data_IF_641303171038
#
_entry.id   IF_641303171038
#
_cell.length_a   1.000
_cell.length_b   1.000
_cell.length_c   1.000
_cell.angle_alpha   90.00
_cell.angle_beta   90.00
_cell.angle_gamma   90.00
#
_symmetry.space_group_name_H-M   'P 1'
#
loop_
_entity.id
_entity.type
_entity.pdbx_description
1 polymer ?
#
# COMPACT_ATOMS: atom_id res chain seq x y z
N UNK A 1 -9.22 -33.50 -2.05
CA UNK A 1 -8.11 -32.35 -1.85
C UNK A 1 -8.58 -31.07 -1.32
N UNK A 2 -9.10 -31.16 -0.63
CA UNK A 2 -9.49 -29.98 0.24
C UNK A 2 -9.30 -29.39 1.45
N UNK A 3 -8.35 -30.28 2.22
CA UNK A 3 -8.02 -30.02 3.48
C UNK A 3 -6.75 -29.33 4.13
N UNK A 4 -5.79 -28.88 3.04
CA UNK A 4 -4.90 -27.64 2.98
C UNK A 4 -5.75 -26.35 2.83
N UNK A 5 -6.15 -25.97 2.22
CA UNK A 5 -7.21 -24.85 2.38
C UNK A 5 -8.25 -23.98 3.38
N UNK A 6 -8.64 -24.97 4.26
CA UNK A 6 -9.21 -24.84 5.47
C UNK A 6 -8.28 -24.73 6.46
N UNK A 7 -7.16 -25.05 6.43
CA UNK A 7 -5.77 -25.27 7.56
C UNK A 7 -5.01 -23.75 6.82
N UNK A 8 -5.23 -23.51 6.27
CA UNK A 8 -4.69 -22.14 5.40
C UNK A 8 -5.40 -20.90 6.23
N UNK A 9 -6.62 -21.16 5.82
CA UNK A 9 -7.70 -20.16 6.33
C UNK A 9 -8.04 -19.53 7.94
N UNK A 10 -8.30 -20.97 8.50
CA UNK A 10 -7.74 -20.75 10.15
C UNK A 10 -6.74 -20.14 10.50
N UNK A 11 -5.28 -20.43 10.07
CA UNK A 11 -4.39 -20.37 10.33
C UNK A 11 -4.47 -18.82 10.23
N UNK A 12 -4.11 -18.44 9.32
CA UNK A 12 -4.82 -16.45 8.54
C UNK A 12 -5.61 -16.00 9.71
N UNK A 13 -6.61 -16.21 9.63
CA UNK A 13 -7.79 -15.94 10.98
C UNK A 13 -6.74 -15.91 12.50
N UNK A 14 -5.93 -16.80 12.54
CA UNK A 14 -5.19 -17.09 14.28
C UNK A 14 -4.52 -15.63 14.31
N UNK A 15 -3.75 -15.53 12.72
CA UNK A 15 -2.64 -14.80 12.75
C UNK A 15 -3.45 -13.08 12.91
N UNK A 16 -4.45 -13.01 11.99
CA UNK A 16 -4.80 -11.70 12.07
C UNK A 16 -5.68 -11.24 13.57
N UNK A 17 -6.10 -12.41 14.13
CA UNK A 17 -6.82 -11.76 15.60
C UNK A 17 -5.77 -11.72 16.50
N UNK A 18 -4.16 -12.17 16.60
CA UNK A 18 -3.34 -12.14 17.33
C UNK A 18 -2.84 -10.82 17.00
N UNK A 19 -2.60 -10.32 16.03
CA UNK A 19 -1.97 -8.75 15.46
C UNK A 19 -2.91 -7.79 16.09
N UNK A 20 -4.19 -7.94 16.04
CA UNK A 20 -5.55 -7.47 15.97
C UNK A 20 -5.24 -7.08 17.22
N UNK A 21 -4.74 -7.71 18.09
CA UNK A 21 -4.30 -7.41 19.87
C UNK A 21 -3.19 -6.50 19.99
N UNK A 22 -2.33 -6.16 18.85
CA UNK A 22 -1.42 -5.10 19.37
C UNK A 22 -1.70 -3.92 18.43
N UNK A 23 -2.68 -3.91 17.88
CA UNK A 23 -2.77 -2.28 17.88
C UNK A 23 -4.02 -1.47 18.20
N UNK A 24 -4.05 -0.08 17.76
CA UNK A 24 -4.61 0.38 18.53
C UNK A 24 -5.81 0.49 18.27
N UNK A 25 -7.24 -0.05 19.04
CA UNK A 25 -8.02 -0.72 18.37
C UNK A 25 -9.50 0.34 18.11
N UNK A 26 -9.02 1.05 18.89
CA UNK A 26 -9.84 2.63 19.27
C UNK A 26 -10.04 3.35 17.75
N UNK A 27 -8.37 3.61 17.52
CA UNK A 27 -8.04 4.41 16.27
C UNK A 27 -8.47 3.64 15.24
N UNK A 28 -8.66 2.11 15.04
CA UNK A 28 -8.76 1.51 13.98
C UNK A 28 -10.34 1.48 13.67
N UNK A 29 -10.99 1.50 14.95
CA UNK A 29 -12.68 1.61 14.65
C UNK A 29 -12.93 3.18 14.31
N UNK A 30 -12.52 4.31 14.56
CA UNK A 30 -12.93 5.23 14.38
C UNK A 30 -12.68 5.44 12.33
N UNK A 31 -11.06 4.74 12.32
CA UNK A 31 -11.11 4.62 10.86
C UNK A 31 -11.58 4.16 9.86
N UNK A 32 -12.41 2.59 10.34
CA UNK A 32 -12.94 1.90 9.80
C UNK A 32 -14.42 2.27 9.59
N UNK A 33 -15.34 3.12 10.42
CA UNK A 33 -16.70 3.56 10.22
C UNK A 33 -16.55 4.71 9.48
N UNK A 34 -15.55 5.37 9.17
CA UNK A 34 -15.30 6.56 8.57
C UNK A 34 -15.12 6.10 6.68
N UNK A 35 -14.29 4.75 6.92
CA UNK A 35 -14.31 4.22 5.81
C UNK A 35 -15.36 3.79 4.70
N UNK A 36 -16.28 2.94 5.79
CA UNK A 36 -17.68 2.86 5.56
C UNK A 36 -18.68 4.18 5.15
N UNK A 37 -18.51 4.93 5.80
CA UNK A 37 -19.46 5.74 5.13
C UNK A 37 -18.77 6.65 4.17
N UNK A 38 -17.86 6.58 3.89
CA UNK A 38 -17.26 7.45 2.57
C UNK A 38 -17.37 6.66 1.41
N UNK A 39 -17.30 5.43 1.80
CA UNK A 39 -17.05 3.94 0.57
C UNK A 39 -19.14 3.85 0.02
N UNK A 40 -19.92 3.83 1.92
CA UNK A 40 -21.12 4.23 0.64
C UNK A 40 -21.84 5.61 0.52
N UNK A 41 -21.03 6.65 0.54
CA UNK A 41 -21.43 8.00 0.10
C UNK A 41 -21.35 7.88 -1.73
N UNK A 42 -19.59 7.36 -2.13
CA UNK A 42 -19.25 6.90 -3.00
C UNK A 42 -20.05 6.47 -3.91
N UNK A 43 -20.41 4.96 -3.28
CA UNK A 43 -21.64 4.10 -4.32
C UNK A 43 -22.84 5.10 -4.31
N UNK A 44 -23.55 5.50 -3.53
CA UNK A 44 -24.95 6.30 -3.37
C UNK A 44 -24.94 7.68 -4.02
N UNK A 45 -23.81 8.48 -4.06
CA UNK A 45 -23.81 9.83 -4.13
C UNK A 45 -24.41 10.75 -3.38
N UNK A 46 -24.99 10.21 -1.95
CA UNK A 46 -25.87 10.62 -1.28
C UNK A 46 -25.21 11.57 0.17
N UNK A 47 -25.23 12.90 -0.18
CA UNK A 47 -24.89 13.90 0.69
C UNK A 47 -25.09 14.00 1.65
N UNK A 48 -25.02 13.56 3.47
CA UNK A 48 -25.79 13.99 4.73
C UNK A 48 -24.66 14.01 5.46
N UNK A 49 -25.13 15.10 6.40
CA UNK A 49 -24.40 15.91 7.78
C UNK A 49 -23.54 14.92 8.53
N UNK A 50 -23.50 13.22 8.29
CA UNK A 50 -22.61 12.66 8.84
C UNK A 50 -20.84 13.14 8.08
N UNK A 51 -21.09 13.38 7.12
CA UNK A 51 -19.88 13.64 6.25
C UNK A 51 -19.09 14.33 7.72
N UNK A 52 -19.83 15.61 7.89
CA UNK A 52 -18.88 16.05 9.40
C UNK A 52 -18.05 15.48 10.34
N UNK A 53 -19.26 14.41 10.65
CA UNK A 53 -18.73 13.02 11.73
C UNK A 53 -17.49 12.34 11.69
N UNK A 54 -17.32 12.21 9.92
CA UNK A 54 -16.58 11.49 9.60
C UNK A 54 -15.04 11.84 9.44
N UNK A 55 -15.21 13.13 9.11
CA UNK A 55 -14.10 14.33 9.14
C UNK A 55 -13.57 14.26 10.37
N UNK A 56 -14.29 14.72 11.49
CA UNK A 56 -13.79 15.07 12.98
C UNK A 56 -13.15 13.44 13.53
N UNK A 57 -13.70 12.71 13.28
CA UNK A 57 -13.65 11.14 13.30
C UNK A 57 -11.87 10.95 13.16
N UNK A 58 -11.46 11.45 12.08
CA UNK A 58 -10.11 11.24 11.35
C UNK A 58 -9.06 12.66 11.88
N UNK A 59 -9.81 13.59 12.01
CA UNK A 59 -8.87 15.05 12.95
C UNK A 59 -8.62 14.43 14.26
N UNK A 60 -9.41 13.54 14.89
CA UNK A 60 -9.37 12.99 16.33
C UNK A 60 -8.38 12.24 16.14
N UNK A 61 -8.22 10.65 15.45
CA UNK A 61 -7.11 10.09 14.81
C UNK A 61 -5.83 10.65 14.35
N UNK A 62 -6.14 11.93 13.89
CA UNK A 62 -4.35 12.71 13.48
C UNK A 62 -3.78 13.36 14.46
N UNK A 63 -4.39 13.20 16.06
CA UNK A 63 -4.29 14.26 17.02
C UNK A 63 -3.89 13.23 17.68
N UNK A 64 -3.45 11.73 17.75
CA UNK A 64 -3.34 10.54 18.80
C UNK A 64 -2.26 11.16 19.48
N UNK A 65 -1.54 10.76 20.30
CA UNK A 65 0.08 11.12 21.18
C UNK A 65 1.03 10.62 20.09
N UNK A 66 0.69 9.14 19.98
CA UNK A 66 1.54 8.12 18.94
C UNK A 66 0.87 7.66 17.36
N UNK A 67 1.39 8.15 16.46
CA UNK A 67 0.95 8.27 15.35
C UNK A 67 1.25 7.29 14.28
N UNK A 68 2.64 6.49 15.33
CA UNK A 68 2.99 5.21 14.66
C UNK A 68 1.61 4.24 14.64
N UNK A 69 0.90 4.38 15.88
CA UNK A 69 0.00 3.72 15.89
C UNK A 69 -1.06 3.39 14.73
N UNK A 70 -0.86 4.84 14.20
CA UNK A 70 -1.95 4.96 12.62
C UNK A 70 -0.82 3.57 11.63
N UNK A 71 0.20 3.84 11.79
CA UNK A 71 1.06 3.36 10.68
C UNK A 71 1.10 1.74 10.82
N UNK A 72 0.94 1.18 12.09
CA UNK A 72 0.77 -0.06 12.52
C UNK A 72 -0.65 -0.68 12.15
N UNK A 73 -1.70 0.22 12.21
CA UNK A 73 -3.09 -0.12 11.84
C UNK A 73 -3.16 -0.49 10.14
N UNK A 74 -2.39 0.72 9.72
CA UNK A 74 -2.56 0.61 8.05
C UNK A 74 -1.36 -0.75 7.83
N UNK A 75 -0.67 -1.24 8.25
CA UNK A 75 0.60 -2.32 7.92
C UNK A 75 -0.63 -3.54 8.34
N UNK A 76 -1.18 -3.65 9.68
CA UNK A 76 -2.26 -4.45 9.77
C UNK A 76 -3.24 -4.79 8.51
N UNK A 77 -4.22 -3.67 8.21
CA UNK A 77 -4.98 -3.83 7.63
C UNK A 77 -4.56 -4.00 5.58
N UNK A 78 -3.41 -3.71 5.16
CA UNK A 78 -2.70 -3.97 4.65
C UNK A 78 -2.39 -5.59 4.07
N UNK A 79 -2.22 -6.28 5.85
CA UNK A 79 -1.63 -7.63 5.71
C UNK A 79 -2.86 -8.50 5.85
N UNK A 80 -3.92 -8.44 6.61
CA UNK A 80 -4.45 -9.45 7.39
C UNK A 80 -5.95 -8.52 7.19
N UNK A 81 -6.33 -7.81 6.33
CA UNK A 81 -7.37 -6.97 6.20
C UNK A 81 -8.80 -7.64 5.98
N UNK A 82 -9.36 -8.15 6.71
CA UNK A 82 -10.51 -8.43 6.98
C UNK A 82 -11.67 -8.52 6.26
N UNK A 83 -11.89 -6.71 6.13
CA UNK A 83 -12.60 -6.32 5.38
C UNK A 83 -13.08 -6.51 3.62
N UNK A 84 -14.94 -6.55 3.12
CA UNK A 84 -14.03 -6.69 1.73
C UNK A 84 -13.37 -5.48 1.51
N UNK A 85 -12.59 -6.28 -0.05
CA UNK A 85 -11.58 -5.38 -0.65
C UNK A 85 -11.91 -3.82 -0.87
N UNK A 86 -12.74 -3.26 -1.46
CA UNK A 86 -13.68 -2.47 -1.75
C UNK A 86 -13.77 -1.59 -0.25
N UNK A 87 -14.21 -2.01 0.68
CA UNK A 87 -13.89 -1.36 2.21
C UNK A 87 -12.27 -1.29 2.57
N UNK A 88 -11.13 -2.21 2.31
CA UNK A 88 -10.39 -2.17 2.73
C UNK A 88 -9.69 -1.30 1.56
N UNK A 89 -9.47 -1.33 0.52
CA UNK A 89 -8.85 -0.05 -0.41
C UNK A 89 -9.66 1.46 0.03
N UNK A 90 -10.74 1.58 0.39
CA UNK A 90 -11.16 2.96 1.11
C UNK A 90 -10.24 2.93 2.57
N UNK A 91 -10.50 2.03 3.16
CA UNK A 91 -9.86 2.26 4.42
C UNK A 91 -8.21 2.81 4.77
N UNK A 92 -7.61 2.62 3.59
CA UNK A 92 -6.28 2.39 3.18
C UNK A 92 -6.09 3.74 2.76
N UNK A 93 -7.12 4.01 1.66
CA UNK A 93 -6.97 5.66 1.16
C UNK A 93 -7.42 6.79 1.58
N UNK A 94 -8.27 6.66 3.19
CA UNK A 94 -8.32 7.56 3.96
C UNK A 94 -7.22 7.76 5.06
N UNK A 95 -6.31 6.76 5.07
CA UNK A 95 -5.48 6.55 6.07
C UNK A 95 -3.90 7.52 5.46
N UNK A 96 -3.57 7.08 4.29
CA UNK A 96 -3.12 7.79 3.27
C UNK A 96 -3.31 9.63 3.23
N UNK A 97 -4.37 9.40 2.51
CA UNK A 97 -4.33 11.21 2.45
C UNK A 97 -4.95 11.95 3.76
N UNK A 98 -5.68 11.12 4.94
CA UNK A 98 -6.27 12.21 5.92
C UNK A 98 -5.51 12.51 6.80
N UNK A 99 -5.06 11.09 6.95
CA UNK A 99 -3.83 11.21 8.62
C UNK A 99 -2.19 10.97 8.16
N UNK A 100 -1.68 10.60 6.98
CA UNK A 100 -0.27 10.63 6.95
C UNK A 100 0.21 11.69 6.22
N UNK A 101 -1.10 12.49 5.60
CA UNK A 101 -0.80 14.17 5.84
C UNK A 101 0.41 14.75 7.30
N UNK A 102 -0.59 14.32 8.72
CA UNK A 102 0.39 14.66 9.27
C UNK A 102 1.55 14.27 9.84
N UNK A 103 2.04 13.10 9.42
CA UNK A 103 2.93 12.52 9.76
C UNK A 103 4.30 13.84 9.61
N UNK A 104 5.15 13.31 10.37
CA UNK A 104 6.03 14.28 10.64
C UNK A 104 7.51 13.12 10.77
N UNK A 105 8.89 13.71 10.84
CA UNK A 105 9.91 13.01 10.74
C UNK A 105 10.29 11.66 11.60
N UNK A 106 9.56 11.46 12.83
CA UNK A 106 9.46 10.82 13.65
C UNK A 106 8.61 9.45 13.03
N UNK A 107 7.54 9.92 12.27
CA UNK A 107 6.37 8.47 11.76
C UNK A 107 7.21 8.17 10.34
N UNK A 108 7.89 9.21 9.54
CA UNK A 108 8.60 8.83 8.29
C UNK A 108 9.41 7.99 8.87
N UNK A 109 10.87 7.98 9.72
CA UNK A 109 11.74 7.69 10.09
C UNK A 109 11.40 6.04 11.15
N UNK A 110 10.01 5.94 11.12
CA UNK A 110 9.35 4.78 12.49
C UNK A 110 8.77 3.43 10.93
N UNK A 111 8.96 4.19 10.30
CA UNK A 111 8.33 3.43 8.30
C UNK A 111 9.82 3.19 7.76
N UNK A 112 10.77 3.98 7.51
CA UNK A 112 12.48 3.63 7.20
C UNK A 112 12.78 2.45 7.83
N UNK A 113 12.59 2.98 9.48
CA UNK A 113 13.20 1.34 10.29
C UNK A 113 12.59 -0.10 9.72
N UNK A 114 11.28 0.25 9.59
CA UNK A 114 10.21 -1.17 9.11
C UNK A 114 10.93 -1.56 7.60
N UNK A 115 10.89 -0.76 7.18
CA UNK A 115 11.61 -0.90 5.41
C UNK A 115 13.13 -1.74 5.43
N UNK A 116 13.51 -0.97 6.30
CA UNK A 116 15.34 -1.75 6.34
C UNK A 116 15.37 -2.92 7.26
N UNK A 117 14.50 -2.76 7.50
CA UNK A 117 15.03 -4.15 9.22
C UNK A 117 13.84 -5.16 8.69
N UNK A 118 12.71 -5.39 7.10
CA UNK A 118 12.12 -6.32 7.67
C UNK A 118 11.91 -6.42 6.07
N UNK A 119 13.06 -7.48 5.27
CA UNK A 119 12.74 -7.89 3.84
C UNK A 119 11.93 -8.54 3.27
N UNK A 120 10.89 -9.03 4.05
CA UNK A 120 9.57 -9.65 4.08
C UNK A 120 8.70 -8.34 3.45
N UNK A 121 7.31 -9.25 3.06
CA UNK A 121 6.14 -8.83 3.29
C UNK A 121 5.33 -7.17 4.14
N UNK A 122 6.03 -7.38 5.43
CA UNK A 122 5.40 -6.06 6.35
C UNK A 122 6.55 -4.72 5.38
N UNK A 123 7.97 -5.20 5.27
CA UNK A 123 8.67 -4.17 4.78
C UNK A 123 8.30 -3.73 3.69
N UNK A 124 7.97 -4.13 2.29
CA UNK A 124 7.70 -4.34 1.17
C UNK A 124 6.03 -3.28 1.36
N UNK A 125 5.13 -4.31 2.46
CA UNK A 125 3.87 -2.77 2.64
C UNK A 125 4.53 -1.60 3.16
N UNK A 126 5.30 -1.42 3.98
CA UNK A 126 5.47 -0.20 4.60
C UNK A 126 6.34 0.56 3.01
N UNK A 127 7.35 0.24 2.61
CA UNK A 127 7.76 0.64 1.55
C UNK A 127 6.63 1.29 0.53
N UNK A 128 5.63 0.22 0.12
CA UNK A 128 4.61 0.87 -0.71
C UNK A 128 3.83 2.12 0.29
N UNK A 129 3.47 1.97 1.43
CA UNK A 129 2.97 3.34 2.16
C UNK A 129 3.54 4.19 2.25
N UNK A 130 5.48 4.12 2.47
CA UNK A 130 6.24 5.47 2.32
C UNK A 130 6.40 6.30 0.90
N UNK A 131 5.89 4.91 0.14
CA UNK A 131 6.34 5.42 -1.37
C UNK A 131 4.78 6.44 -1.57
N UNK A 132 3.74 6.03 -1.33
CA UNK A 132 1.91 6.39 -1.57
C UNK A 132 2.30 7.93 -0.68
N UNK A 133 3.00 7.87 0.32
CA UNK A 133 3.13 9.42 1.11
C UNK A 133 4.01 10.08 0.23
N UNK A 134 4.79 9.81 -0.03
CA UNK A 134 5.43 10.79 -0.79
C UNK A 134 4.87 11.16 -2.59
N UNK A 135 3.77 10.37 -3.08
CA UNK A 135 3.00 10.82 -4.16
C UNK A 135 2.32 11.94 -3.77
N UNK A 136 1.09 11.28 -2.88
CA UNK A 136 -0.03 11.84 -2.25
C UNK A 136 0.86 13.60 -1.57
N UNK A 137 1.68 13.48 -0.91
CA UNK A 137 2.07 14.55 0.08
C UNK A 137 3.43 15.46 -0.68
N UNK A 138 3.67 16.30 -1.38
CA UNK A 138 4.37 17.00 -2.46
C UNK A 138 5.74 17.30 -1.64
N UNK A 139 5.14 17.57 -0.50
CA UNK A 139 6.03 18.15 0.79
C UNK A 139 7.09 17.34 1.20
N UNK A 140 6.21 15.98 1.04
CA UNK A 140 7.15 14.63 1.66
C UNK A 140 8.03 14.11 0.46
N UNK A 141 7.77 14.57 -0.44
CA UNK A 141 8.26 13.83 -2.26
C UNK A 141 9.68 13.78 -1.73
N UNK A 142 10.45 15.09 -1.30
CA UNK A 142 11.94 14.73 -1.73
C UNK A 142 12.56 14.22 -0.65
N UNK A 143 11.98 14.10 0.58
CA UNK A 143 12.29 13.19 2.12
C UNK A 143 11.96 12.08 1.17
N UNK A 144 11.07 11.38 0.91
CA UNK A 144 10.95 9.80 0.68
C UNK A 144 12.19 9.55 -0.85
N UNK A 145 12.07 10.36 -1.55
CA UNK A 145 13.67 10.18 -2.91
C UNK A 145 14.85 9.85 -2.19
N UNK A 146 14.93 11.20 -1.51
CA UNK A 146 16.03 10.98 -0.58
C UNK A 146 16.95 9.47 0.33
N UNK A 147 15.84 9.12 1.06
CA UNK A 147 15.60 7.97 1.71
C UNK A 147 15.48 6.87 0.88
N UNK A 148 15.62 7.00 -0.41
CA UNK A 148 15.85 5.68 -1.82
C UNK A 148 16.87 5.85 -1.66
N UNK A 149 17.13 6.79 -2.40
CA UNK A 149 18.70 7.08 -3.20
C UNK A 149 19.30 6.82 -2.25
N UNK A 150 19.97 6.70 -0.81
CA UNK A 150 20.76 6.67 0.33
C UNK A 150 21.07 5.24 0.68
N UNK A 151 19.82 4.35 0.13
CA UNK A 151 19.39 3.19 1.12
C UNK A 151 19.33 2.05 -0.18
N UNK A 152 19.19 2.65 -1.05
CA UNK A 152 19.30 1.82 -2.80
C UNK A 152 20.16 0.46 -2.72
N UNK A 153 20.88 0.69 -2.59
CA UNK A 153 22.09 -0.62 -2.40
C UNK A 153 22.05 -1.78 -1.07
N UNK A 154 21.36 -0.99 -0.26
CA UNK A 154 20.91 -2.15 0.72
C UNK A 154 19.50 -2.80 0.79
N UNK A 155 18.48 -2.45 -0.81
CA UNK A 155 17.31 -2.82 -0.72
C UNK A 155 17.74 -4.35 -1.44
N UNK A 156 16.81 -5.30 -1.24
CA UNK A 156 16.17 -6.37 -1.45
C UNK A 156 16.08 -6.27 -3.01
N UNK A 157 15.62 -7.06 -4.05
CA UNK A 157 15.54 -6.70 -5.21
C UNK A 157 13.60 -6.26 -5.34
N UNK A 158 12.85 -6.97 -4.26
CA UNK A 158 11.72 -6.94 -4.59
C UNK A 158 11.49 -5.37 -4.38
N UNK A 159 12.23 -4.57 -3.40
CA UNK A 159 12.29 -3.41 -3.13
C UNK A 159 12.41 -2.55 -3.93
N UNK A 160 13.43 -3.29 -4.43
CA UNK A 160 14.42 -1.98 -5.99
C UNK A 160 12.92 -2.10 -7.22
N UNK A 161 12.32 -3.02 -7.46
CA UNK A 161 11.37 -3.40 -8.82
C UNK A 161 10.14 -2.47 -7.80
N UNK A 162 9.63 -2.59 -6.97
CA UNK A 162 8.74 -1.53 -6.40
C UNK A 162 8.77 -0.11 -6.67
N UNK A 163 10.48 0.29 -5.66
CA UNK A 163 10.66 1.37 -6.17
C UNK A 163 10.74 2.07 -7.76
N UNK A 164 11.15 0.96 -9.19
CA UNK A 164 11.28 1.26 -10.14
C UNK A 164 9.84 1.64 -10.89
N UNK A 165 9.43 0.12 -10.26
CA UNK A 165 7.78 0.49 -10.47
C UNK A 165 6.77 1.51 -10.78
N UNK A 166 6.71 2.35 -9.23
CA UNK A 166 6.31 3.27 -8.36
C UNK A 166 7.02 4.49 -9.56
N UNK A 167 8.20 4.28 -9.40
CA UNK A 167 8.83 6.01 -10.27
C UNK A 167 8.04 5.63 -11.51
N UNK A 168 8.15 4.64 -12.51
CA UNK A 168 7.66 4.31 -13.79
C UNK A 168 6.23 4.91 -13.67
N UNK A 169 5.08 4.93 -12.83
CA UNK A 169 3.96 5.29 -12.99
C UNK A 169 3.37 6.15 -12.47
N UNK A 170 3.90 7.05 -11.58
CA UNK A 170 3.98 8.33 -10.75
C UNK A 170 4.88 9.16 -10.89
N UNK A 171 6.13 8.97 -11.13
CA UNK A 171 7.18 10.05 -10.87
C UNK A 171 7.53 10.36 -11.89
N UNK A 172 7.33 9.86 -13.43
CA UNK A 172 8.43 9.98 -15.04
C UNK A 172 8.64 11.34 -15.33
N UNK A 173 8.02 12.30 -14.64
CA UNK A 173 8.57 13.62 -15.38
C UNK A 173 9.63 14.15 -13.82
N UNK A 174 9.69 13.63 -12.84
CA UNK A 174 10.53 14.33 -12.00
C UNK A 174 12.49 13.91 -12.04
N UNK A 175 13.26 15.06 -11.76
CA UNK A 175 14.22 14.68 -12.76
C UNK A 175 15.03 13.99 -11.32
N UNK A 176 14.77 14.29 -9.94
CA UNK A 176 15.65 12.99 -9.02
C UNK A 176 15.31 11.67 -9.02
N UNK A 177 14.03 11.73 -9.10
CA UNK A 177 13.47 9.74 -9.48
C UNK A 177 13.80 8.90 -10.81
N UNK A 178 13.97 10.13 -11.81
CA UNK A 178 14.64 9.76 -12.84
C UNK A 178 16.13 9.81 -12.95
N UNK A 179 16.89 9.79 -11.94
CA UNK A 179 18.36 9.69 -11.83
C UNK A 179 18.42 8.50 -10.67
N UNK A 180 17.09 8.00 -9.46
CA UNK A 180 17.02 6.50 -8.96
C UNK A 180 17.01 6.06 -10.41
N UNK A 181 15.59 6.06 -11.04
CA UNK A 181 15.17 5.14 -12.14
C UNK A 181 16.65 4.47 -12.74
N UNK A 182 17.48 5.33 -13.04
CA UNK A 182 18.58 5.26 -13.77
C UNK A 182 19.26 4.32 -13.47
N UNK A 183 19.70 4.77 -11.93
CA UNK A 183 20.54 3.99 -10.88
C UNK A 183 19.90 2.70 -11.18
N UNK A 184 18.66 2.27 -10.48
CA UNK A 184 17.93 0.64 -10.44
C UNK A 184 18.82 0.13 -12.12
N UNK A 185 18.53 0.93 -12.96
CA UNK A 185 18.90 -0.18 -14.32
C UNK A 185 17.96 -1.67 -14.62
N UNK A 186 16.59 -0.92 -14.33
CA UNK A 186 15.65 -2.29 -14.34
C UNK A 186 14.84 -1.82 -15.56
N UNK A 187 15.33 -2.11 -16.61
CA UNK A 187 14.83 -2.10 -17.98
C UNK A 187 13.20 -2.48 -18.52
N UNK A 188 12.69 -3.08 -17.39
CA UNK A 188 11.59 -3.58 -17.20
C UNK A 188 10.87 -3.74 -16.28
N UNK A 189 10.12 -3.12 -15.85
CA UNK A 189 10.09 -3.67 -13.89
C UNK A 189 9.02 -4.61 -13.97
N UNK A 190 7.98 -4.44 -15.04
CA UNK A 190 6.36 -5.28 -15.15
C UNK A 190 7.13 -6.91 -15.45
N UNK A 191 8.02 -6.92 -15.92
CA UNK A 191 8.67 -8.25 -16.17
C UNK A 191 8.95 -9.13 -15.05
N UNK A 192 9.27 -8.44 -13.90
CA UNK A 192 9.53 -9.42 -12.39
C UNK A 192 8.77 -9.76 -12.15
N UNK A 193 7.28 -9.08 -12.28
CA UNK A 193 6.17 -9.63 -11.52
C UNK A 193 5.22 -10.34 -12.21
N UNK A 194 6.01 -11.11 -13.35
CA UNK A 194 5.42 -11.97 -13.84
C UNK A 194 6.55 -13.39 -13.52
N UNK A 195 6.18 -14.44 -12.81
CA UNK A 195 6.85 -15.52 -12.25
C UNK A 195 7.75 -15.88 -13.19
N UNK A 196 8.70 -16.27 -12.68
CA UNK A 196 9.22 -17.26 -14.26
C UNK A 196 9.17 -18.08 -14.28
N UNK A 197 8.31 -18.57 -15.73
CA UNK A 197 7.52 -19.65 -15.89
C UNK A 197 8.31 -21.35 -15.16
N UNK A 198 7.93 -21.83 -14.13
CA UNK A 198 8.13 -23.27 -14.17
C UNK A 198 8.38 -23.58 -15.32
N UNK A 199 9.27 -24.32 -16.30
CA UNK A 199 9.62 -25.32 -16.72
C UNK A 199 8.44 -26.36 -16.62
N UNK A 200 6.93 -26.39 -17.26
CA UNK A 200 5.78 -27.06 -17.36
C UNK A 200 5.78 -27.28 -18.48
N UNK A 201 5.90 -28.71 -19.02
CA UNK A 201 5.77 -29.31 -20.58
C UNK A 201 4.24 -28.50 -21.51
N UNK A 202 4.87 -28.02 -22.20
CA UNK A 202 4.29 -27.42 -23.43
C UNK A 202 3.08 -28.37 -24.07
N UNK A 203 1.97 -28.27 -23.30
CA UNK A 203 0.41 -28.98 -24.57
C UNK A 203 0.59 -27.70 -25.53
N UNK A 204 0.63 -27.07 -26.59
CA UNK A 204 -0.18 -26.15 -27.03
C UNK A 204 -1.21 -25.81 -27.47
N UNK A 205 -1.76 -24.95 -26.62
CA UNK A 205 -3.17 -24.27 -26.47
C UNK A 205 -2.88 -22.89 -27.81
N UNK A 206 -4.15 -23.45 -28.34
CA UNK A 206 -4.46 -22.63 -29.80
C UNK A 206 -4.61 -21.37 -29.63
N UNK A 207 -3.71 -20.52 -30.57
CA UNK A 207 -3.55 -18.83 -30.17
C UNK A 207 -4.89 -17.95 -29.90
N UNK A 208 -5.41 -17.73 -28.26
CA UNK A 208 -6.04 -16.74 -27.97
C UNK A 208 -5.93 -15.01 -28.77
N UNK A 209 -6.27 -15.02 -29.45
CA UNK A 209 -6.48 -13.53 -29.89
C UNK A 209 -7.22 -12.51 -29.34
N UNK A 210 -6.20 -11.79 -28.72
CA UNK A 210 -7.24 -10.68 -27.85
C UNK A 210 -7.32 -9.43 -28.23
N UNK A 211 -8.24 -8.78 -28.45
CA UNK A 211 -8.05 -7.50 -29.10
C UNK A 211 -7.06 -6.17 -27.86
N UNK A 212 -6.60 -5.81 -29.33
CA UNK A 212 -5.60 -4.76 -28.33
C UNK A 212 -6.26 -3.58 -27.79
N UNK A 213 -6.08 -3.11 -26.98
CA UNK A 213 -6.86 -2.12 -26.16
C UNK A 213 -6.84 -1.08 -26.54
N UNK A 214 -6.11 -0.14 -27.83
CA UNK A 214 -6.65 0.89 -28.77
C UNK A 214 -7.31 0.60 -29.43
N UNK A 215 -8.34 -1.01 -30.18
CA UNK A 215 -8.89 -0.81 -30.54
C UNK A 215 -10.32 -0.40 -29.67
N UNK A 216 -11.03 0.21 -28.82
CA UNK A 216 -11.90 0.49 -28.26
C UNK A 216 -12.51 1.57 -28.36
N UNK A 217 -11.68 2.90 -29.27
CA UNK A 217 -11.67 4.44 -29.63
C UNK A 217 -11.98 4.52 -31.04
N UNK A 218 -12.12 3.90 -31.64
CA UNK A 218 -13.05 4.40 -32.94
C UNK A 218 -14.80 4.73 -33.15
#
# INVERSE_FOLDING_TARGET
MTENTDFEIEEYKRQSSEQRKTINNEAYEKILESAKFFLKKRQTNLVSEEIVTALDRMEEVSKIPNLNDVTDIYLFESEFGLNPRDLAEEFLYIVLIMIANHYEGEQMYYLENIILSNSKFRGENALQFYLKIGTSHKEKREYVLNFIENNMDSFPDSHKNMVAMFIKTFLQGDRHAKIIFDKLNISNPEAHFRNAPDPVQVKPKLPKIYPKWWEFWK
#
